data_IF_453632684728
#
_entry.id   IF_453632684728
#
_cell.length_a   1.000
_cell.length_b   1.000
_cell.length_c   1.000
_cell.angle_alpha   90.00
_cell.angle_beta   90.00
_cell.angle_gamma   90.00
#
_symmetry.space_group_name_H-M   'P 1'
#
loop_
_entity.id
_entity.type
_entity.pdbx_description
1 polymer ?
#
# COMPACT_ATOMS: atom_id res chain seq x y z
N UNK A 1 0.76 -49.27 -46.13
CA UNK A 1 -0.92 -49.19 -45.85
C UNK A 1 -1.54 -47.73 -45.73
N UNK A 2 -2.38 -47.15 -46.39
CA UNK A 2 -2.63 -45.56 -46.46
C UNK A 2 -2.80 -45.27 -45.06
N UNK A 3 -2.51 -44.18 -44.46
CA UNK A 3 -2.82 -44.20 -42.95
C UNK A 3 -4.82 -43.59 -42.97
N UNK A 4 -5.33 -43.94 -41.92
CA UNK A 4 -6.67 -44.07 -42.48
C UNK A 4 -7.19 -42.37 -42.27
N UNK A 5 -8.66 -41.76 -42.77
CA UNK A 5 -8.56 -40.84 -42.44
C UNK A 5 -9.42 -40.34 -41.02
N UNK A 6 -9.27 -41.70 -40.23
CA UNK A 6 -9.57 -41.26 -38.90
C UNK A 6 -8.69 -41.15 -37.85
N UNK A 7 -6.76 -41.61 -38.22
CA UNK A 7 -5.80 -41.68 -37.84
C UNK A 7 -5.28 -39.86 -37.87
N UNK A 8 -5.94 -39.20 -39.07
CA UNK A 8 -5.64 -37.54 -39.49
C UNK A 8 -6.69 -36.81 -38.53
N UNK A 9 -8.02 -37.40 -38.42
CA UNK A 9 -8.58 -36.59 -37.79
C UNK A 9 -8.31 -36.36 -35.98
N UNK A 10 -8.25 -37.78 -35.69
CA UNK A 10 -6.96 -37.58 -34.47
C UNK A 10 -6.29 -36.86 -33.51
N UNK A 11 -5.32 -36.69 -34.73
CA UNK A 11 -4.57 -35.37 -35.24
C UNK A 11 -4.93 -34.44 -34.64
N UNK A 12 -5.86 -34.02 -35.70
CA UNK A 12 -6.10 -32.26 -35.97
C UNK A 12 -7.13 -32.41 -34.25
N UNK A 13 -8.10 -33.20 -33.77
CA UNK A 13 -8.78 -33.40 -32.19
C UNK A 13 -7.70 -32.99 -31.63
N UNK A 14 -6.39 -33.80 -31.47
CA UNK A 14 -5.68 -33.21 -30.33
C UNK A 14 -4.76 -31.97 -30.34
N UNK A 15 -4.55 -32.02 -31.89
CA UNK A 15 -3.88 -30.26 -31.78
C UNK A 15 -5.25 -29.08 -31.54
N UNK A 16 -5.86 -29.39 -31.67
CA UNK A 16 -7.18 -28.06 -31.16
C UNK A 16 -7.73 -28.28 -30.07
N UNK A 17 -6.95 -29.26 -29.36
CA UNK A 17 -7.39 -29.55 -27.84
C UNK A 17 -6.20 -28.98 -27.26
N UNK A 18 -4.48 -28.91 -27.49
CA UNK A 18 -3.86 -28.72 -27.05
C UNK A 18 -3.54 -26.97 -26.96
N UNK A 19 -4.36 -26.76 -28.36
CA UNK A 19 -4.53 -24.74 -28.85
C UNK A 19 -5.39 -24.47 -27.73
N UNK A 20 -6.49 -24.99 -27.54
CA UNK A 20 -7.32 -24.67 -26.49
C UNK A 20 -6.92 -24.65 -24.97
N UNK A 21 -5.92 -25.79 -24.71
CA UNK A 21 -5.75 -25.37 -23.49
C UNK A 21 -4.81 -24.90 -23.50
N UNK A 22 -3.68 -24.24 -24.51
CA UNK A 22 -2.37 -23.29 -23.76
C UNK A 22 -3.33 -21.56 -24.45
N UNK A 23 -4.47 -21.46 -24.69
CA UNK A 23 -5.21 -20.28 -24.88
C UNK A 23 -5.96 -19.74 -23.53
N UNK A 24 -6.38 -21.07 -22.75
CA UNK A 24 -7.32 -21.14 -21.86
C UNK A 24 -6.18 -20.68 -20.43
N UNK A 25 -4.99 -21.21 -20.53
CA UNK A 25 -3.52 -21.17 -19.48
C UNK A 25 -3.02 -20.00 -19.55
N UNK A 26 -2.56 -19.32 -20.85
CA UNK A 26 -2.09 -17.88 -21.07
C UNK A 26 -3.13 -16.78 -20.81
N UNK A 27 -4.89 -17.17 -20.80
CA UNK A 27 -5.98 -15.88 -20.43
C UNK A 27 -6.15 -15.80 -18.81
N UNK A 28 -5.53 -17.24 -18.10
CA UNK A 28 -6.01 -17.40 -17.17
C UNK A 28 -4.51 -16.81 -16.26
N UNK A 29 -3.63 -16.78 -16.60
CA UNK A 29 -1.73 -16.02 -16.12
C UNK A 29 -1.92 -14.79 -16.44
N UNK A 30 -3.14 -14.38 -17.16
CA UNK A 30 -2.76 -12.75 -17.71
C UNK A 30 -4.26 -12.16 -16.59
N UNK A 31 -5.10 -12.87 -16.41
CA UNK A 31 -6.03 -13.01 -15.24
C UNK A 31 -5.54 -12.88 -13.62
N UNK A 32 -4.95 -13.40 -13.36
CA UNK A 32 -4.11 -13.65 -12.35
C UNK A 32 -3.13 -12.46 -12.06
N UNK A 33 -2.53 -12.05 -13.08
CA UNK A 33 -1.56 -10.63 -12.98
C UNK A 33 -2.02 -9.68 -12.87
N UNK A 34 -3.64 -9.50 -13.65
CA UNK A 34 -4.44 -8.24 -13.39
C UNK A 34 -4.98 -8.50 -12.06
N UNK A 35 -5.39 -9.24 -11.32
CA UNK A 35 -5.72 -9.50 -9.84
C UNK A 35 -4.72 -9.24 -8.81
N UNK A 36 -3.70 -9.79 -9.36
CA UNK A 36 -2.41 -9.48 -8.32
C UNK A 36 -2.30 -8.19 -8.33
N UNK A 37 -1.84 -7.69 -9.20
CA UNK A 37 -1.36 -6.44 -9.36
C UNK A 37 -3.04 -5.18 -8.75
N UNK A 38 -4.20 -5.62 -8.55
CA UNK A 38 -5.25 -5.02 -8.41
C UNK A 38 -5.26 -4.74 -7.12
N UNK A 39 -4.80 -6.23 -6.48
CA UNK A 39 -4.69 -6.40 -4.51
C UNK A 39 -3.42 -5.89 -4.44
N UNK A 40 -2.55 -5.89 -5.22
CA UNK A 40 -1.72 -4.96 -4.07
C UNK A 40 -1.68 -3.43 -4.59
N UNK A 41 -2.57 -2.55 -5.05
CA UNK A 41 -2.98 -1.55 -4.70
C UNK A 41 -3.96 -1.40 -3.43
N UNK A 42 -4.99 -2.45 -3.68
CA UNK A 42 -6.05 -2.39 -2.39
C UNK A 42 -5.16 -2.44 -1.04
N UNK A 43 -4.36 -3.71 -0.89
CA UNK A 43 -3.25 -3.31 0.43
C UNK A 43 -2.28 -2.33 0.44
N UNK A 44 -2.12 -1.50 -0.88
CA UNK A 44 -0.91 -0.07 -0.38
C UNK A 44 -2.28 0.48 0.43
N UNK A 45 -3.37 0.96 -0.26
CA UNK A 45 -3.78 1.69 -0.23
C UNK A 45 -4.32 1.90 1.61
N UNK A 46 -4.67 0.39 2.09
CA UNK A 46 -4.98 -0.17 3.48
C UNK A 46 -3.82 0.18 4.14
N UNK A 47 -2.94 0.21 3.70
CA UNK A 47 -1.13 0.36 4.64
C UNK A 47 -1.04 1.67 4.75
N UNK A 48 -1.33 2.36 3.78
CA UNK A 48 -1.46 3.88 3.40
C UNK A 48 -2.02 4.21 5.28
N UNK A 49 -3.46 4.08 4.64
CA UNK A 49 -4.64 4.11 5.45
C UNK A 49 -4.48 4.52 7.21
N UNK A 50 -3.99 2.93 7.27
CA UNK A 50 -3.08 2.71 8.87
C UNK A 50 -2.75 3.40 9.57
N UNK A 51 -1.44 3.73 8.58
CA UNK A 51 -0.03 4.25 8.77
C UNK A 51 -0.83 6.10 9.31
N UNK A 52 -1.02 6.68 8.37
CA UNK A 52 -2.03 8.06 8.25
C UNK A 52 -2.45 8.20 9.79
N UNK A 53 -3.47 6.95 10.14
CA UNK A 53 -4.22 7.36 11.48
C UNK A 53 -3.24 7.23 12.15
N UNK A 54 -2.81 6.12 12.39
CA UNK A 54 -1.47 6.31 13.21
C UNK A 54 -0.92 7.56 13.93
N UNK A 55 -0.45 8.03 12.68
CA UNK A 55 0.32 9.54 12.52
C UNK A 55 -0.71 10.28 12.92
N UNK A 56 -1.83 10.65 12.85
CA UNK A 56 -2.83 11.35 13.00
C UNK A 56 -2.67 11.89 14.37
N UNK A 57 -3.09 10.31 14.86
CA UNK A 57 -3.03 10.05 16.83
C UNK A 57 -1.76 10.94 17.43
N UNK A 58 -0.64 10.34 17.11
CA UNK A 58 0.61 10.75 17.02
C UNK A 58 0.88 12.19 16.77
N UNK A 59 0.62 12.70 16.30
CA UNK A 59 0.89 14.24 16.14
C UNK A 59 -0.40 14.90 17.18
N UNK A 60 -1.99 14.76 17.49
CA UNK A 60 -2.83 15.22 17.56
C UNK A 60 -2.28 14.98 19.86
N UNK A 61 -1.70 13.71 19.80
CA UNK A 61 -0.84 13.50 20.58
C UNK A 61 0.30 14.64 21.55
N UNK A 62 0.95 14.30 20.54
CA UNK A 62 1.70 15.56 20.85
C UNK A 62 1.39 17.33 20.66
N UNK A 63 0.39 17.53 20.56
CA UNK A 63 -0.65 18.75 20.48
C UNK A 63 -1.42 19.21 21.59
N UNK A 64 -1.79 17.83 22.30
CA UNK A 64 -2.29 17.64 23.21
C UNK A 64 -0.97 17.93 24.30
N UNK A 65 0.16 17.06 24.06
CA UNK A 65 1.31 17.57 25.92
C UNK A 65 1.67 19.14 25.39
N UNK A 66 1.83 19.88 24.16
CA UNK A 66 2.17 20.69 24.23
C UNK A 66 1.28 21.92 24.47
N UNK A 67 -0.65 21.59 24.42
CA UNK A 67 -1.54 22.83 25.46
C UNK A 67 -1.06 22.50 26.74
N UNK A 68 -1.31 20.92 27.27
CA UNK A 68 -0.74 21.23 29.01
C UNK A 68 0.28 21.35 29.26
N UNK A 69 1.46 21.72 28.55
CA UNK A 69 2.61 22.17 28.67
C UNK A 69 2.13 24.14 28.64
N UNK A 70 1.39 24.44 28.16
CA UNK A 70 1.10 26.05 28.43
C UNK A 70 0.33 25.93 29.50
N UNK A 71 -0.55 25.30 29.24
CA UNK A 71 -1.50 24.95 30.79
C UNK A 71 -0.74 24.86 32.10
N UNK A 72 0.53 24.72 31.80
CA UNK A 72 1.53 24.32 33.31
C UNK A 72 0.42 24.74 34.72
N UNK A 73 0.32 26.63 34.53
CA UNK A 73 -0.21 26.98 35.95
C UNK A 73 -1.64 26.31 36.02
N UNK A 74 -2.40 25.60 35.59
CA UNK A 74 -3.65 24.62 36.13
C UNK A 74 -3.59 23.16 36.38
N UNK A 75 -2.42 22.68 35.16
CA UNK A 75 -2.03 21.85 36.28
C UNK A 75 -0.55 21.24 36.60
N UNK A 76 0.06 21.66 37.02
CA UNK A 76 1.21 21.47 37.62
C UNK A 76 2.05 20.78 36.81
N UNK A 77 1.99 21.16 35.45
CA UNK A 77 2.85 20.25 34.69
C UNK A 77 4.11 20.96 34.16
N UNK A 78 5.31 21.02 34.55
CA UNK A 78 6.34 21.73 34.71
C UNK A 78 7.19 20.96 33.73
N UNK A 79 7.52 20.88 32.56
CA UNK A 79 8.52 20.24 31.13
C UNK A 79 9.45 21.29 31.12
N UNK A 80 10.85 20.85 31.31
CA UNK A 80 11.67 21.75 30.95
C UNK A 80 11.88 22.25 29.38
N UNK A 81 12.93 23.25 29.51
CA UNK A 81 12.82 23.73 28.58
C UNK A 81 13.14 23.16 27.01
N UNK A 82 14.15 22.41 27.59
CA UNK A 82 14.90 21.77 26.38
C UNK A 82 14.29 20.48 26.22
N UNK A 83 13.32 20.11 26.60
CA UNK A 83 12.85 19.03 26.39
C UNK A 83 11.08 19.32 25.55
N UNK A 84 10.73 20.48 25.99
CA UNK A 84 9.80 21.33 25.43
C UNK A 84 10.19 21.88 23.84
N UNK A 85 11.27 22.05 23.93
CA UNK A 85 12.03 22.65 22.32
C UNK A 85 12.45 21.65 21.89
N UNK A 86 12.67 20.18 22.15
CA UNK A 86 12.94 18.87 21.37
C UNK A 86 11.79 18.42 21.11
N UNK A 87 10.80 18.52 21.73
CA UNK A 87 9.08 17.76 21.22
C UNK A 87 8.64 18.67 20.17
N UNK A 88 8.73 20.15 20.42
CA UNK A 88 8.76 21.09 19.24
C UNK A 88 8.88 20.61 17.75
N UNK A 89 10.12 20.65 17.94
CA UNK A 89 11.29 20.45 16.71
C UNK A 89 11.33 19.15 16.31
N UNK A 90 10.71 18.16 16.85
CA UNK A 90 11.26 16.85 16.17
C UNK A 90 9.66 16.73 15.81
N UNK A 91 8.59 17.28 16.06
CA UNK A 91 7.36 17.08 15.88
C UNK A 91 7.21 17.80 14.65
N UNK A 92 7.49 18.90 14.38
CA UNK A 92 7.63 19.87 13.34
C UNK A 92 8.69 19.10 12.01
N UNK A 93 9.85 18.48 12.27
CA UNK A 93 10.44 17.61 11.23
C UNK A 93 9.56 16.54 11.01
N UNK A 94 8.80 15.77 11.82
CA UNK A 94 7.79 14.79 11.79
C UNK A 94 6.66 15.41 10.58
N UNK A 95 6.34 16.56 10.57
CA UNK A 95 5.07 16.80 9.70
C UNK A 95 5.62 17.39 8.67
N UNK A 96 6.93 17.92 8.18
CA UNK A 96 7.63 18.18 7.19
C UNK A 96 7.85 16.93 6.49
N UNK A 97 8.59 16.05 6.79
CA UNK A 97 8.61 14.89 6.48
C UNK A 97 7.72 14.22 5.59
N UNK A 98 6.68 13.95 6.69
CA UNK A 98 5.13 13.23 5.75
C UNK A 98 4.64 14.18 4.80
N UNK A 99 5.02 15.67 5.04
CA UNK A 99 4.32 16.58 3.53
C UNK A 99 5.15 16.16 2.62
N UNK A 100 6.41 16.15 2.61
CA UNK A 100 7.48 15.52 1.74
C UNK A 100 7.06 14.35 0.94
N UNK A 101 6.77 13.12 1.99
CA UNK A 101 6.44 11.82 1.20
C UNK A 101 5.41 11.44 0.77
N UNK A 102 4.53 12.73 1.12
CA UNK A 102 2.92 12.28 0.82
C UNK A 102 3.28 13.35 -0.77
N UNK A 103 3.52 14.39 -0.91
CA UNK A 103 3.64 14.83 -2.04
C UNK A 103 4.54 14.48 -3.32
N UNK A 104 5.85 13.75 -2.61
CA UNK A 104 6.55 12.53 -3.73
C UNK A 104 4.96 11.73 -3.81
N UNK A 105 4.24 10.76 -3.08
CA UNK A 105 3.83 10.42 -3.48
C UNK A 105 2.76 10.30 -4.99
N UNK A 106 1.63 11.42 -4.25
CA UNK A 106 0.99 12.18 -5.28
C UNK A 106 1.57 12.55 -6.70
N UNK A 107 2.75 13.05 -6.96
CA UNK A 107 3.36 14.11 -7.68
C UNK A 107 4.08 13.02 -8.94
N UNK A 108 4.17 11.57 -8.35
CA UNK A 108 5.11 10.69 -9.11
C UNK A 108 4.09 9.58 -9.55
#
# INVERSE_FOLDING_TARGET
MPKSRLDNLLGELEEDKVNTNIIDESSSLTYQEILDRNQDREERKKYAFRTFIFLCGFTGMILSIIIAAGFSKLISFNLGDSVLIALITSSLATVVGIFILVMRYLFK
#
